data_IF_682015810900
#
_entry.id   IF_682015810900
#
_cell.length_a   1.000
_cell.length_b   1.000
_cell.length_c   1.000
_cell.angle_alpha   90.00
_cell.angle_beta   90.00
_cell.angle_gamma   90.00
#
_symmetry.space_group_name_H-M   'P 1'
#
loop_
_entity.id
_entity.type
_entity.pdbx_description
1 polymer ?
#
# COMPACT_ATOMS: atom_id res chain seq x y z
N UNK A 1 -0.02 -22.03 8.30
CA UNK A 1 0.80 -21.57 6.55
C UNK A 1 0.16 -20.05 6.98
N UNK A 2 1.55 -19.12 7.25
CA UNK A 2 1.00 -17.57 7.11
C UNK A 2 0.97 -16.66 5.96
N UNK A 3 0.86 -17.47 4.49
CA UNK A 3 0.36 -17.07 3.56
C UNK A 3 -0.75 -17.77 3.27
N UNK A 4 -2.47 -17.12 3.04
CA UNK A 4 -3.23 -17.49 3.02
C UNK A 4 -3.40 -17.19 1.52
N UNK A 5 -4.15 -18.54 0.59
CA UNK A 5 -4.27 -18.35 -0.93
C UNK A 5 -5.62 -17.15 -0.76
N UNK A 6 -5.47 -15.84 -1.13
CA UNK A 6 -6.48 -15.19 -1.66
C UNK A 6 -5.80 -14.60 -3.12
N UNK A 7 -7.08 -14.58 -4.24
CA UNK A 7 -6.63 -14.54 -5.33
C UNK A 7 -5.73 -12.85 -5.57
N UNK A 8 -5.85 -11.72 -4.60
CA UNK A 8 -5.40 -11.00 -5.27
C UNK A 8 -3.96 -10.47 -4.34
N UNK A 9 -3.25 -11.43 -3.90
CA UNK A 9 -2.23 -11.93 -3.01
C UNK A 9 -1.17 -12.78 -4.08
N UNK A 10 -0.51 -12.26 -4.70
CA UNK A 10 0.94 -12.77 -5.51
C UNK A 10 2.10 -12.73 -4.58
N UNK A 11 2.84 -13.75 -4.43
CA UNK A 11 4.10 -13.85 -3.86
C UNK A 11 5.19 -15.31 -4.69
N UNK A 12 6.12 -14.54 -5.69
CA UNK A 12 6.98 -15.64 -6.32
C UNK A 12 7.31 -16.32 -5.64
N UNK A 13 7.51 -17.71 -6.03
CA UNK A 13 7.82 -19.16 -5.74
C UNK A 13 9.22 -18.94 -4.71
N UNK A 14 10.06 -18.37 -5.42
CA UNK A 14 11.30 -18.78 -5.03
C UNK A 14 11.54 -18.30 -3.67
N UNK A 15 10.65 -16.96 -3.60
CA UNK A 15 10.80 -15.56 -2.11
C UNK A 15 9.67 -16.42 -1.47
N UNK A 16 8.95 -17.20 -1.43
CA UNK A 16 7.95 -17.75 -0.11
C UNK A 16 8.63 -17.78 0.80
N UNK A 17 9.82 -18.38 1.31
CA UNK A 17 10.55 -19.44 1.75
C UNK A 17 11.22 -17.95 2.81
N UNK A 18 11.62 -16.95 1.95
CA UNK A 18 11.90 -15.70 2.70
C UNK A 18 10.78 -14.50 3.20
N UNK A 19 9.80 -14.27 2.33
CA UNK A 19 8.79 -14.04 2.86
C UNK A 19 8.09 -14.14 4.36
N UNK A 20 8.10 -15.55 4.51
CA UNK A 20 7.60 -16.47 5.78
C UNK A 20 8.57 -15.75 6.62
N UNK A 21 10.14 -15.77 6.38
CA UNK A 21 10.99 -15.34 7.44
C UNK A 21 10.63 -13.94 7.72
N UNK A 22 10.33 -13.26 7.17
CA UNK A 22 10.69 -12.32 7.52
C UNK A 22 9.07 -11.27 8.54
N UNK A 23 8.00 -12.02 8.11
CA UNK A 23 7.05 -12.16 8.51
C UNK A 23 7.45 -12.36 10.18
N UNK A 24 8.06 -13.47 10.16
CA UNK A 24 8.15 -14.00 11.48
C UNK A 24 9.33 -13.14 12.29
N UNK A 25 10.22 -12.85 11.65
CA UNK A 25 11.63 -11.52 12.68
C UNK A 25 10.51 -10.40 12.96
N UNK A 26 9.46 -9.94 12.05
CA UNK A 26 8.57 -9.22 12.41
C UNK A 26 8.01 -9.14 13.56
N UNK A 27 7.47 -10.22 13.54
CA UNK A 27 6.61 -10.79 14.90
C UNK A 27 7.49 -10.78 15.89
N UNK A 28 8.36 -11.47 16.21
CA UNK A 28 9.74 -11.77 17.26
C UNK A 28 10.51 -10.27 17.66
N UNK A 29 10.02 -9.62 16.80
CA UNK A 29 11.05 -8.25 17.10
C UNK A 29 9.91 -7.08 17.91
N UNK A 30 8.34 -7.60 17.55
CA UNK A 30 7.56 -6.59 17.86
C UNK A 30 7.61 -5.29 17.52
N UNK A 31 6.59 -4.35 18.63
CA UNK A 31 5.75 -3.35 18.28
C UNK A 31 7.54 -2.45 18.07
N UNK A 32 8.65 -2.24 19.23
CA UNK A 32 9.35 -1.33 19.66
C UNK A 32 10.23 -1.31 18.13
N UNK A 33 10.45 -1.96 17.50
CA UNK A 33 11.20 -2.24 16.29
C UNK A 33 10.22 -2.17 14.85
N UNK A 34 9.34 -1.82 14.60
CA UNK A 34 8.47 -1.89 13.49
C UNK A 34 8.25 -0.23 13.61
N UNK A 35 8.52 -0.10 12.34
CA UNK A 35 8.63 1.56 11.75
C UNK A 35 7.74 1.41 10.37
N UNK A 36 6.84 1.97 9.73
CA UNK A 36 5.85 2.20 8.48
C UNK A 36 6.04 3.11 7.80
N UNK A 37 6.59 3.02 6.34
CA UNK A 37 7.28 3.94 5.43
C UNK A 37 5.89 3.67 4.43
N UNK A 38 5.13 3.83 3.65
CA UNK A 38 4.04 4.33 2.49
C UNK A 38 4.19 5.58 1.81
N UNK A 39 4.22 4.77 0.47
CA UNK A 39 3.00 6.10 -0.47
C UNK A 39 1.83 6.23 -0.12
N UNK A 40 1.17 7.72 -0.57
CA UNK A 40 0.27 7.66 -0.42
C UNK A 40 -0.94 7.56 -1.25
N UNK A 41 -0.87 8.31 -2.43
CA UNK A 41 -1.78 8.05 -3.21
C UNK A 41 -1.75 6.42 -3.57
N UNK A 42 -3.01 6.22 -4.13
CA UNK A 42 -3.35 4.88 -4.34
C UNK A 42 -2.62 3.24 -3.81
N UNK A 43 -2.11 3.63 -2.79
CA UNK A 43 -1.29 2.49 -1.87
C UNK A 43 -1.91 2.89 -0.20
N UNK A 44 -2.55 3.90 0.36
CA UNK A 44 -3.12 4.24 1.20
C UNK A 44 -4.40 4.75 1.16
N UNK A 45 -4.60 5.52 -0.02
CA UNK A 45 -6.04 5.74 -0.91
C UNK A 45 -6.56 4.99 -2.03
N UNK A 46 -7.60 4.68 -2.20
CA UNK A 46 -7.92 3.48 -2.83
C UNK A 46 -8.32 3.88 -4.34
N UNK A 47 -7.34 3.09 -5.31
CA UNK A 47 -7.43 3.20 -6.70
C UNK A 47 -8.78 3.38 -7.71
N UNK A 48 -9.79 2.12 -7.28
CA UNK A 48 -11.24 2.64 -8.26
C UNK A 48 -12.18 2.11 -6.90
N UNK A 49 -13.33 3.01 -7.44
CA UNK A 49 -14.67 2.36 -6.81
C UNK A 49 -15.65 2.23 -7.63
N UNK A 50 -16.30 0.85 -7.76
CA UNK A 50 -17.24 1.23 -8.66
C UNK A 50 -17.18 1.16 -10.03
N UNK A 51 -16.40 1.03 -10.52
CA UNK A 51 -15.61 1.25 -12.43
C UNK A 51 -15.35 2.76 -12.36
N UNK A 52 -14.74 3.46 -11.22
CA UNK A 52 -14.44 4.66 -11.73
C UNK A 52 -13.02 4.90 -10.43
N UNK A 53 -12.25 5.32 -11.59
CA UNK A 53 -10.87 5.82 -11.27
C UNK A 53 -11.21 7.28 -10.22
N UNK A 54 -10.48 6.99 -8.74
CA UNK A 54 -10.46 7.92 -7.38
C UNK A 54 -9.05 8.34 -8.12
N UNK A 55 -9.28 9.94 -7.88
CA UNK A 55 -8.53 10.56 -8.14
C UNK A 55 -7.28 11.01 -7.10
N UNK A 56 -5.83 11.49 -7.59
CA UNK A 56 -4.69 11.41 -6.63
C UNK A 56 -4.95 12.61 -6.18
N UNK A 57 -4.23 12.86 -4.94
CA UNK A 57 -3.67 14.22 -4.01
C UNK A 57 -3.65 15.56 -5.02
N UNK A 58 -3.09 15.03 -6.05
CA UNK A 58 -2.60 16.57 -6.95
C UNK A 58 -3.91 16.95 -7.75
N UNK A 59 -4.79 15.81 -8.34
CA UNK A 59 -6.24 15.60 -9.32
C UNK A 59 -6.90 16.39 -8.50
N UNK A 60 -7.11 16.10 -7.15
CA UNK A 60 -8.26 16.78 -6.06
C UNK A 60 -7.69 18.37 -6.30
N UNK A 61 -6.45 18.75 -5.86
CA UNK A 61 -6.09 19.89 -5.63
C UNK A 61 -6.29 20.90 -7.34
N UNK A 62 -5.95 20.24 -8.02
CA UNK A 62 -6.15 20.55 -9.94
C UNK A 62 -7.63 21.10 -9.92
N UNK A 63 -8.86 20.16 -9.54
CA UNK A 63 -10.20 20.17 -9.44
C UNK A 63 -10.68 21.03 -8.69
N UNK A 64 -9.95 21.83 -7.80
CA UNK A 64 -10.35 22.95 -6.90
C UNK A 64 -10.27 24.30 -7.27
N UNK A 65 -11.06 25.27 -7.92
CA UNK A 65 -10.99 26.08 -8.29
C UNK A 65 -10.68 27.43 -7.86
N UNK A 66 -10.61 27.44 -6.16
CA UNK A 66 -10.09 28.14 -5.21
C UNK A 66 -8.50 28.23 -5.54
N UNK A 67 -7.71 27.05 -5.56
CA UNK A 67 -6.27 27.13 -5.02
C UNK A 67 -5.40 27.04 -6.36
N UNK A 68 -4.69 28.21 -6.64
CA UNK A 68 -3.82 28.64 -7.73
C UNK A 68 -2.53 28.00 -7.32
N UNK A 69 -2.02 26.41 -8.26
CA UNK A 69 -0.74 26.24 -7.63
C UNK A 69 0.01 26.90 -8.48
N UNK A 70 1.30 27.42 -7.97
CA UNK A 70 1.81 27.66 -8.89
C UNK A 70 3.25 26.95 -8.99
N UNK A 71 3.68 26.36 -9.99
CA UNK A 71 4.69 25.38 -10.39
C UNK A 71 5.82 26.67 -10.44
#
# INVERSE_FOLDING_TARGET
NLLKNNSHVHVHNDKLAYVEQTIRSLISDGRKMLHVVADFDYTLTMYEKDGVILPSTFAVIESNDGVKVRV
#
